data_IF_063170121800
#
_entry.id   IF_063170121800
#
_cell.length_a   1.000
_cell.length_b   1.000
_cell.length_c   1.000
_cell.angle_alpha   90.00
_cell.angle_beta   90.00
_cell.angle_gamma   90.00
#
_symmetry.space_group_name_H-M   'P 1'
#
loop_
_entity.id
_entity.type
_entity.pdbx_description
1 polymer ?
#
# COMPACT_ATOMS: atom_id res chain seq x y z
N UNK A 1 67.19 -8.41 39.59
CA UNK A 1 66.54 -8.02 38.41
C UNK A 1 64.58 -8.69 39.20
N UNK A 2 63.80 -7.90 39.14
CA UNK A 2 62.38 -8.39 39.11
C UNK A 2 61.72 -8.10 37.63
N UNK A 3 61.40 -8.75 36.72
CA UNK A 3 60.87 -8.65 35.79
C UNK A 3 59.22 -9.30 35.78
N UNK A 4 58.57 -8.22 35.88
CA UNK A 4 57.73 -8.13 35.56
C UNK A 4 56.65 -8.53 34.32
N UNK A 5 56.38 -9.52 33.92
CA UNK A 5 55.64 -10.04 32.49
C UNK A 5 54.23 -9.82 33.14
N UNK A 6 53.66 -8.36 32.21
CA UNK A 6 52.16 -8.25 32.06
C UNK A 6 51.50 -8.15 30.91
N UNK A 7 50.98 -9.59 30.99
CA UNK A 7 50.27 -10.46 29.64
C UNK A 7 49.29 -9.53 29.16
N UNK A 8 49.42 -8.98 28.41
CA UNK A 8 48.10 -8.41 27.73
C UNK A 8 46.78 -9.20 27.86
N UNK A 9 45.93 -8.66 28.31
CA UNK A 9 44.51 -9.44 28.81
C UNK A 9 44.11 -9.53 27.31
N UNK A 10 43.63 -10.84 26.44
CA UNK A 10 42.79 -10.94 25.60
C UNK A 10 41.42 -10.35 25.40
N UNK A 11 41.35 -9.28 24.71
CA UNK A 11 40.22 -8.89 24.37
C UNK A 11 38.73 -9.64 24.79
N UNK A 12 37.63 -9.56 25.41
CA UNK A 12 36.70 -10.01 25.06
C UNK A 12 36.17 -10.45 23.62
N UNK A 13 36.16 -11.50 23.26
CA UNK A 13 35.51 -11.23 21.81
C UNK A 13 33.65 -10.84 21.70
N UNK A 14 32.92 -10.82 23.14
CA UNK A 14 31.81 -10.71 23.48
C UNK A 14 31.32 -9.13 23.28
N UNK A 15 32.76 -8.66 23.67
CA UNK A 15 32.62 -6.75 24.01
C UNK A 15 32.66 -6.29 21.92
N UNK A 16 32.97 -6.83 20.93
CA UNK A 16 33.28 -7.02 19.76
C UNK A 16 31.22 -7.77 18.79
N UNK A 17 31.51 -8.41 19.41
CA UNK A 17 30.16 -8.99 19.00
C UNK A 17 28.78 -8.56 18.98
N UNK A 18 28.41 -7.89 20.64
CA UNK A 18 27.17 -7.21 20.84
C UNK A 18 27.13 -6.17 19.63
N UNK A 19 28.01 -5.16 19.78
CA UNK A 19 27.33 -3.97 19.35
C UNK A 19 27.31 -3.89 17.84
N UNK A 20 28.38 -5.12 17.22
CA UNK A 20 28.31 -5.70 15.41
C UNK A 20 26.77 -5.96 15.14
N UNK A 21 26.44 -6.49 16.01
CA UNK A 21 25.23 -7.93 15.66
C UNK A 21 24.08 -6.40 16.01
N UNK A 22 23.91 -5.93 16.81
CA UNK A 22 23.42 -4.59 17.43
C UNK A 22 23.14 -3.43 16.23
N UNK A 23 24.34 -3.35 14.90
CA UNK A 23 24.24 -2.45 14.55
C UNK A 23 24.00 -2.82 13.26
N UNK A 24 24.31 -4.48 13.12
CA UNK A 24 23.76 -5.34 11.94
C UNK A 24 22.12 -5.04 12.07
N UNK A 25 21.31 -5.33 13.04
CA UNK A 25 20.38 -5.68 13.55
C UNK A 25 19.01 -3.97 12.77
N UNK A 26 20.08 -3.01 13.60
CA UNK A 26 19.41 -1.64 13.29
C UNK A 26 19.40 -1.14 11.79
N UNK A 27 20.36 -1.25 10.70
CA UNK A 27 20.56 -1.56 9.13
C UNK A 27 19.79 -2.39 8.74
N UNK A 28 19.31 -3.51 9.07
CA UNK A 28 18.64 -4.25 9.05
C UNK A 28 17.21 -4.45 9.03
N UNK A 29 16.69 -3.69 9.92
CA UNK A 29 15.64 -3.12 10.18
C UNK A 29 14.81 -2.26 9.57
N UNK A 30 15.55 -1.08 8.74
CA UNK A 30 14.74 -0.56 7.77
C UNK A 30 14.38 -0.86 6.62
N UNK A 31 14.74 -2.15 6.03
CA UNK A 31 14.57 -3.35 4.89
C UNK A 31 13.94 -4.41 5.05
N UNK A 32 13.67 -4.40 6.87
CA UNK A 32 13.32 -5.97 6.78
C UNK A 32 11.27 -6.19 6.37
N UNK A 33 10.74 -4.91 6.47
CA UNK A 33 9.47 -4.26 6.55
C UNK A 33 9.06 -4.92 4.72
N UNK A 34 9.80 -4.38 4.19
CA UNK A 34 9.99 -4.47 2.56
C UNK A 34 10.36 -6.07 1.87
N UNK A 35 11.19 -6.09 2.36
CA UNK A 35 11.37 -7.57 2.46
C UNK A 35 10.59 -8.42 2.64
N UNK A 36 9.94 -8.17 3.65
CA UNK A 36 8.31 -9.46 4.31
C UNK A 36 7.43 -9.26 3.32
N UNK A 37 7.12 -7.84 3.06
CA UNK A 37 6.11 -7.81 2.01
C UNK A 37 6.04 -8.27 0.80
N UNK A 38 7.59 -8.67 0.31
CA UNK A 38 8.17 -9.20 -0.92
C UNK A 38 7.94 -10.24 -1.00
N UNK A 39 8.37 -11.01 0.31
CA UNK A 39 8.48 -12.34 0.17
C UNK A 39 7.01 -13.20 0.49
N UNK A 40 6.24 -12.67 1.48
CA UNK A 40 4.79 -13.11 2.09
C UNK A 40 3.81 -12.35 1.52
N UNK A 41 3.86 -11.05 0.64
CA UNK A 41 2.76 -10.12 0.40
C UNK A 41 2.04 -10.74 -1.08
N UNK A 42 0.64 -10.16 -1.25
CA UNK A 42 0.03 -10.69 -2.55
C UNK A 42 0.41 -9.34 -3.86
N UNK A 43 0.14 -9.66 -5.38
CA UNK A 43 0.70 -8.47 -6.03
C UNK A 43 -1.02 -8.03 -6.59
N UNK A 44 -1.04 -6.84 -6.25
CA UNK A 44 -2.33 -6.13 -6.21
C UNK A 44 -2.46 -5.02 -7.71
N UNK A 45 -2.92 -5.57 -8.58
CA UNK A 45 -3.09 -4.85 -9.74
C UNK A 45 -4.39 -3.75 -9.96
N UNK A 46 -3.95 -2.61 -10.09
CA UNK A 46 -4.82 -1.43 -10.14
C UNK A 46 -4.96 -1.40 -11.76
N UNK A 47 -6.69 -1.05 -12.59
CA UNK A 47 -6.46 -0.50 -13.08
C UNK A 47 -6.53 1.00 -12.86
N UNK A 48 -5.58 1.91 -14.21
CA UNK A 48 -6.22 3.49 -14.27
C UNK A 48 -6.63 3.38 -15.77
N UNK A 49 -7.70 4.47 -15.60
CA UNK A 49 -8.73 4.82 -16.48
C UNK A 49 -8.16 6.98 -16.74
N UNK A 50 -7.98 6.88 -17.97
CA UNK A 50 -8.10 8.04 -18.39
C UNK A 50 -8.94 9.38 -18.28
N UNK A 51 -9.09 9.89 -17.46
CA UNK A 51 -9.50 11.39 -17.14
C UNK A 51 -9.92 11.89 -18.26
N UNK A 52 -11.32 12.41 -18.97
CA UNK A 52 -11.55 12.65 -20.11
C UNK A 52 -11.21 14.28 -20.36
N UNK A 53 -10.33 15.45 -20.88
CA UNK A 53 -10.30 16.57 -20.57
C UNK A 53 -10.62 17.07 -22.12
N UNK A 54 -12.45 17.49 -21.77
CA UNK A 54 -13.08 18.31 -22.86
C UNK A 54 -12.82 19.60 -22.84
N UNK A 55 -11.58 19.98 -22.54
CA UNK A 55 -10.95 21.13 -22.71
C UNK A 55 -9.96 21.34 -23.81
N UNK A 56 -9.72 21.93 -24.93
CA UNK A 56 -7.93 21.29 -25.78
C UNK A 56 -7.70 22.54 -25.41
N UNK A 57 -7.53 23.39 -24.58
CA UNK A 57 -6.77 24.63 -24.24
C UNK A 57 -6.17 24.18 -23.30
N UNK A 58 -6.42 23.66 -22.22
CA UNK A 58 -5.27 23.15 -20.73
C UNK A 58 -3.74 22.32 -21.29
N UNK A 59 -2.73 22.91 -21.32
CA UNK A 59 -1.82 21.78 -21.32
C UNK A 59 -2.03 20.28 -21.04
N UNK A 60 -1.73 19.11 -21.46
CA UNK A 60 -1.04 18.12 -21.30
C UNK A 60 -0.87 17.50 -20.32
N UNK A 61 -2.27 17.84 -18.72
CA UNK A 61 -2.04 16.99 -17.64
C UNK A 61 -3.27 15.59 -18.11
N UNK A 62 -2.65 14.31 -17.87
CA UNK A 62 -2.77 13.26 -18.16
C UNK A 62 -3.20 12.73 -16.63
N UNK A 63 -4.34 13.16 -16.17
CA UNK A 63 -5.12 12.67 -15.34
C UNK A 63 -5.01 11.92 -14.82
N UNK A 64 -4.62 10.67 -14.40
CA UNK A 64 -4.72 9.05 -14.22
C UNK A 64 -5.73 8.62 -13.01
N UNK A 65 -6.79 8.32 -13.33
CA UNK A 65 -7.31 7.56 -12.06
C UNK A 65 -7.62 6.35 -11.82
N UNK A 66 -7.95 6.09 -10.80
CA UNK A 66 -7.86 4.61 -10.82
C UNK A 66 -9.59 3.74 -10.80
N UNK A 67 -10.02 2.96 -11.39
CA UNK A 67 -11.19 2.73 -11.77
C UNK A 67 -12.29 2.30 -10.30
N UNK A 68 -11.07 2.04 -9.42
CA UNK A 68 -11.62 1.64 -7.91
C UNK A 68 -12.20 3.07 -7.45
N UNK A 69 -11.46 4.22 -7.89
CA UNK A 69 -11.83 5.58 -7.65
C UNK A 69 -13.03 6.53 -7.62
N UNK A 70 -13.86 5.46 -8.90
CA UNK A 70 -15.41 5.83 -9.03
C UNK A 70 -16.25 6.21 -8.18
N UNK A 71 -16.99 7.18 -7.97
CA UNK A 71 -18.32 6.91 -7.08
C UNK A 71 -19.35 6.09 -7.26
N UNK A 72 -19.71 5.84 -9.06
CA UNK A 72 -20.49 5.46 -9.53
C UNK A 72 -19.91 3.56 -9.30
N UNK A 73 -18.95 3.35 -9.51
CA UNK A 73 -17.99 1.82 -9.12
C UNK A 73 -18.57 1.74 -8.19
N UNK A 74 -18.00 2.40 -6.93
CA UNK A 74 -18.63 2.36 -5.87
C UNK A 74 -20.15 2.00 -5.22
N UNK A 75 -20.68 2.95 -6.19
CA UNK A 75 -22.32 2.31 -5.06
C UNK A 75 -23.10 0.96 -6.19
N UNK A 76 -22.28 0.92 -7.00
CA UNK A 76 -22.72 -0.82 -7.29
C UNK A 76 -22.25 -2.05 -6.06
N UNK A 77 -21.31 -1.17 -5.30
CA UNK A 77 -20.63 -2.48 -4.55
C UNK A 77 -21.68 -2.67 -2.81
N UNK A 78 -22.01 -4.31 -2.29
CA UNK A 78 -22.21 -4.00 -1.45
C UNK A 78 -21.43 -3.11 -0.04
N UNK A 79 -22.55 -2.68 0.70
CA UNK A 79 -21.50 -1.60 1.90
C UNK A 79 -21.96 -0.67 1.45
N UNK A 80 -21.77 -0.18 0.40
CA UNK A 80 -21.93 1.29 -0.40
C UNK A 80 -23.44 2.37 0.81
N UNK A 81 -23.98 1.60 1.22
CA UNK A 81 -25.37 2.20 2.02
C UNK A 81 -24.82 2.55 3.19
N UNK A 82 -23.95 1.88 3.86
CA UNK A 82 -23.38 2.44 5.16
C UNK A 82 -22.01 3.56 5.15
N UNK A 83 -21.83 4.18 4.14
CA UNK A 83 -20.72 4.86 4.40
C UNK A 83 -22.03 6.61 4.54
N UNK A 84 -21.11 7.69 5.15
CA UNK A 84 -21.66 8.77 5.33
C UNK A 84 -21.64 9.47 4.13
N UNK A 85 -22.99 9.38 3.73
CA UNK A 85 -23.41 10.04 2.48
C UNK A 85 -23.56 11.99 2.94
N UNK A 86 -23.52 13.13 1.65
CA UNK A 86 -24.00 13.94 1.44
C UNK A 86 -24.26 14.40 0.40
N UNK A 87 -25.54 15.12 0.37
CA UNK A 87 -25.73 15.84 -1.12
C UNK A 87 -25.65 17.29 -0.57
N UNK A 88 -24.74 17.47 -2.12
CA UNK A 88 -24.14 19.04 -2.27
C UNK A 88 -25.17 20.06 -2.02
N UNK A 89 -26.77 19.74 -2.65
CA UNK A 89 -27.06 21.04 -3.28
C UNK A 89 -28.75 20.31 -3.21
N UNK A 90 -29.09 19.55 -2.37
CA UNK A 90 -30.98 19.02 -2.61
C UNK A 90 -30.97 18.37 -3.36
N UNK A 91 -30.37 18.11 -3.76
CA UNK A 91 -29.84 16.73 -5.39
C UNK A 91 -29.94 15.20 -4.39
N UNK A 92 -30.89 14.48 -5.45
CA UNK A 92 -30.96 12.92 -4.90
C UNK A 92 -29.84 12.33 -4.97
N UNK A 93 -28.51 12.87 -5.73
CA UNK A 93 -27.20 12.02 -6.02
C UNK A 93 -26.62 12.86 -4.56
N UNK A 94 -26.84 11.04 -3.88
CA UNK A 94 -25.75 10.74 -2.56
C UNK A 94 -24.34 10.84 -3.03
N UNK A 95 -23.31 11.67 -2.14
CA UNK A 95 -21.98 11.83 -2.84
C UNK A 95 -21.46 11.42 -0.97
N UNK A 96 -19.90 10.13 -1.41
CA UNK A 96 -19.48 10.11 -0.01
C UNK A 96 -18.96 11.37 0.28
N UNK A 97 -19.36 11.70 2.09
CA UNK A 97 -19.24 13.10 2.62
C UNK A 97 -17.10 13.05 2.54
N UNK A 98 -16.99 14.22 2.16
CA UNK A 98 -15.52 14.73 2.28
C UNK A 98 -15.03 14.42 3.76
N UNK A 99 -13.44 13.51 3.31
CA UNK A 99 -12.84 13.23 4.55
C UNK A 99 -13.64 12.06 5.50
N UNK A 100 -14.12 11.08 4.44
CA UNK A 100 -14.97 9.78 5.12
C UNK A 100 -13.46 9.06 4.81
N UNK A 101 -13.56 8.23 5.77
CA UNK A 101 -12.40 6.95 5.40
C UNK A 101 -13.12 5.77 5.35
N UNK A 102 -12.77 5.01 4.62
CA UNK A 102 -13.36 3.35 4.61
C UNK A 102 -12.39 2.22 3.55
N UNK A 103 -12.71 1.31 3.81
CA UNK A 103 -12.11 -0.05 3.57
C UNK A 103 -13.09 -0.39 2.44
N UNK A 104 -11.97 -0.70 0.96
CA UNK A 104 -12.38 -1.64 0.00
C UNK A 104 -11.77 -2.72 -0.18
N UNK A 105 -12.79 -3.73 -0.39
CA UNK A 105 -12.33 -5.30 -0.30
C UNK A 105 -12.55 -5.61 -1.83
N UNK A 106 -10.97 -5.98 -2.04
CA UNK A 106 -10.59 -6.20 -3.52
C UNK A 106 -10.44 -7.88 -3.28
N UNK A 107 -10.56 -8.73 -4.52
CA UNK A 107 -10.76 -9.44 -4.98
C UNK A 107 -9.84 -10.23 -6.19
N UNK A 108 -9.42 -10.96 -5.74
CA UNK A 108 -8.42 -11.57 -6.74
C UNK A 108 -9.19 -12.41 -7.85
N UNK A 109 -8.71 -11.85 -9.75
CA UNK A 109 -9.68 -12.87 -10.69
C UNK A 109 -9.08 -13.28 -10.62
N UNK A 110 -10.49 -14.53 -11.47
CA UNK A 110 -9.79 -16.26 -11.35
C UNK A 110 -8.40 -16.34 -12.77
N UNK A 111 -7.92 -16.99 -12.42
CA UNK A 111 -7.07 -17.47 -13.61
C UNK A 111 -7.47 -17.41 -14.86
N UNK A 112 -7.54 -16.94 -15.42
CA UNK A 112 -8.13 -17.22 -17.13
C UNK A 112 -6.84 -17.29 -18.41
N UNK A 113 -6.91 -18.82 -19.00
CA UNK A 113 -6.38 -19.01 -19.30
C UNK A 113 -6.03 -18.56 -20.76
N UNK A 114 -6.81 -18.04 -21.38
CA UNK A 114 -7.29 -17.15 -22.60
C UNK A 114 -6.72 -15.59 -22.49
N UNK A 115 -6.33 -15.15 -21.16
CA UNK A 115 -5.48 -13.86 -21.11
C UNK A 115 -4.23 -13.75 -20.78
N UNK A 116 -3.08 -13.40 -21.44
CA UNK A 116 -1.79 -13.58 -21.26
C UNK A 116 -1.55 -12.25 -20.66
N UNK A 117 -2.49 -10.84 -20.01
CA UNK A 117 -2.07 -10.37 -19.59
C UNK A 117 -2.63 -10.37 -18.05
N UNK A 118 -2.16 -9.51 -17.05
CA UNK A 118 -2.18 -9.79 -15.88
C UNK A 118 -3.35 -9.07 -15.71
N UNK A 119 -4.81 -10.09 -14.82
CA UNK A 119 -6.11 -9.06 -14.84
C UNK A 119 -5.82 -8.11 -13.17
N UNK A 120 -6.35 -6.64 -13.71
CA UNK A 120 -6.76 -6.14 -12.75
C UNK A 120 -7.25 -6.54 -11.01
N UNK A 121 -7.30 -6.29 -10.23
CA UNK A 121 -8.33 -7.05 -9.11
C UNK A 121 -9.55 -6.03 -8.93
N UNK A 122 -10.25 -6.83 -8.72
CA UNK A 122 -12.01 -6.15 -8.80
C UNK A 122 -12.39 -5.89 -7.59
N UNK A 123 -13.29 -4.76 -7.44
CA UNK A 123 -13.69 -3.98 -6.16
C UNK A 123 -14.94 -5.03 -5.55
N UNK A 124 -15.11 -5.32 -4.76
CA UNK A 124 -16.46 -6.76 -4.38
C UNK A 124 -17.07 -6.23 -3.85
N UNK A 125 -16.49 -4.93 -2.31
CA UNK A 125 -17.88 -4.95 -0.70
C UNK A 125 -16.74 -3.99 -0.50
N UNK A 126 -17.66 -3.23 0.12
CA UNK A 126 -17.01 -1.34 1.08
C UNK A 126 -17.41 -2.06 2.58
N UNK A 127 -16.40 -2.00 3.46
CA UNK A 127 -16.58 -1.82 4.86
C UNK A 127 -16.18 -0.76 5.65
N UNK A 128 -17.18 -0.08 6.30
CA UNK A 128 -16.31 1.08 7.61
C UNK A 128 -15.42 0.54 8.18
N UNK A 129 -14.75 1.54 8.53
CA UNK A 129 -13.11 1.49 9.71
C UNK A 129 -13.57 0.91 11.18
#
# INVERSE_FOLDING_TARGET
MSNNSHSPHPISLWRFWIPLVFQAALILAVPARAVYTHLTGKTVILQAVPVDPDEPLRGYSQTLRYDISHQDTLRELPGWETLPKQSPNGNELLFIKPGSSFYLILEEPAPNPAIELPQPWKPVAISQE
#
